data_IF_196646862996
#
_entry.id   IF_196646862996
#
_cell.length_a   1.000
_cell.length_b   1.000
_cell.length_c   1.000
_cell.angle_alpha   90.00
_cell.angle_beta   90.00
_cell.angle_gamma   90.00
#
_symmetry.space_group_name_H-M   'P 1'
#
loop_
_entity.id
_entity.type
_entity.pdbx_description
1 polymer ?
#
# COMPACT_ATOMS: atom_id res chain seq x y z
N UNK A 1 17.76 36.94 -0.68
CA UNK A 1 17.67 36.33 -1.61
C UNK A 1 17.65 36.44 -3.06
N UNK A 2 16.58 37.31 -3.60
CA UNK A 2 16.76 37.70 -5.05
C UNK A 2 18.04 38.58 -5.66
N UNK A 3 17.59 39.42 -5.30
CA UNK A 3 19.17 40.19 -5.17
C UNK A 3 20.76 39.53 -4.12
N UNK A 4 20.56 38.93 -4.05
CA UNK A 4 21.57 37.28 -3.49
C UNK A 4 22.01 36.63 -4.74
N UNK A 5 20.87 36.45 -5.82
CA UNK A 5 21.37 36.09 -6.97
C UNK A 5 21.47 36.28 -7.82
N UNK A 6 20.49 38.06 -8.17
CA UNK A 6 21.62 38.36 -8.88
C UNK A 6 23.12 38.99 -8.82
N UNK A 7 23.55 38.98 -7.65
CA UNK A 7 24.53 39.39 -7.50
C UNK A 7 25.76 38.22 -7.99
N UNK A 8 25.23 37.02 -7.10
CA UNK A 8 25.74 35.52 -7.51
C UNK A 8 25.67 35.73 -9.52
N UNK A 9 24.61 35.49 -10.24
CA UNK A 9 24.36 35.64 -11.49
C UNK A 9 25.18 37.02 -12.09
N UNK A 10 25.95 37.98 -11.75
CA UNK A 10 26.65 39.18 -12.15
C UNK A 10 27.78 38.69 -11.74
N UNK A 11 28.48 38.17 -10.76
CA UNK A 11 29.51 37.46 -10.89
C UNK A 11 29.49 35.75 -11.42
N UNK A 12 28.77 35.30 -11.72
CA UNK A 12 28.74 34.19 -13.09
C UNK A 12 29.11 34.81 -14.29
N UNK A 13 29.23 35.57 -14.84
CA UNK A 13 29.11 36.59 -16.19
C UNK A 13 30.63 37.11 -16.06
N UNK A 14 31.44 36.89 -14.89
CA UNK A 14 32.80 37.48 -15.21
C UNK A 14 33.67 36.14 -15.82
N UNK A 15 34.20 36.17 -16.78
CA UNK A 15 35.03 35.21 -17.23
C UNK A 15 35.99 34.63 -16.04
N UNK A 16 36.23 33.64 -15.63
CA UNK A 16 37.48 32.70 -14.69
C UNK A 16 38.78 33.52 -15.41
N UNK A 17 39.24 33.89 -14.16
CA UNK A 17 40.62 34.59 -14.24
C UNK A 17 41.74 33.38 -15.14
N UNK A 18 42.09 34.04 -16.37
CA UNK A 18 43.18 33.13 -17.26
C UNK A 18 44.21 33.56 -16.66
N UNK A 19 44.67 32.78 -15.48
CA UNK A 19 46.27 33.21 -14.95
C UNK A 19 46.81 31.88 -13.99
N UNK A 20 48.05 31.97 -13.88
CA UNK A 20 48.10 30.83 -12.75
C UNK A 20 47.53 31.51 -11.39
N UNK A 21 47.66 30.15 -10.16
CA UNK A 21 46.96 30.36 -9.01
C UNK A 21 47.24 31.02 -8.17
N UNK A 22 46.86 32.37 -7.85
CA UNK A 22 47.61 33.32 -7.57
C UNK A 22 47.97 33.57 -5.69
N UNK A 23 47.81 32.22 -5.12
CA UNK A 23 47.78 31.93 -3.87
C UNK A 23 48.85 31.18 -3.26
N UNK A 24 50.16 31.48 -3.31
CA UNK A 24 51.25 30.56 -2.23
C UNK A 24 52.21 31.81 -2.28
N UNK A 25 51.63 32.69 -1.24
CA UNK A 25 51.90 33.28 -0.07
C UNK A 25 52.45 35.11 -0.51
N UNK A 26 50.59 35.74 -0.58
CA UNK A 26 50.10 36.73 -0.18
C UNK A 26 50.05 37.42 0.75
N UNK A 27 50.76 38.02 1.80
CA UNK A 27 50.39 38.34 2.57
C UNK A 27 49.15 39.45 2.71
N UNK A 28 47.81 39.20 3.20
CA UNK A 28 46.77 39.85 2.74
C UNK A 28 47.24 41.07 3.19
N UNK A 29 46.98 42.23 2.38
CA UNK A 29 47.07 43.66 2.25
C UNK A 29 46.16 44.11 3.36
N UNK A 30 46.41 45.17 4.18
CA UNK A 30 45.66 45.57 5.17
C UNK A 30 44.33 45.75 4.77
N UNK A 31 43.19 45.72 4.83
CA UNK A 31 41.39 46.08 4.50
C UNK A 31 41.56 47.46 5.00
N UNK A 32 41.22 48.75 3.71
CA UNK A 32 41.15 49.50 4.00
C UNK A 32 39.79 49.94 5.12
N UNK A 33 39.82 51.31 5.76
CA UNK A 33 38.51 51.52 6.72
C UNK A 33 37.22 50.93 5.49
N UNK A 34 37.47 51.72 4.74
CA UNK A 34 35.64 51.22 3.70
C UNK A 34 35.55 50.26 3.12
N UNK A 35 36.57 49.00 2.91
CA UNK A 35 36.45 47.65 3.03
C UNK A 35 35.96 47.01 4.53
N UNK A 36 36.74 47.41 5.93
CA UNK A 36 35.98 46.83 7.16
C UNK A 36 34.84 47.03 7.23
N UNK A 37 34.18 48.50 7.42
CA UNK A 37 32.81 48.94 7.16
C UNK A 37 32.21 47.84 6.67
N UNK A 38 32.50 47.45 5.47
CA UNK A 38 31.72 46.97 4.34
C UNK A 38 31.54 45.59 4.93
N UNK A 39 32.33 45.03 5.35
CA UNK A 39 32.71 43.40 5.72
C UNK A 39 31.61 43.37 7.00
N UNK A 40 31.56 44.46 7.94
CA UNK A 40 30.72 44.30 9.42
C UNK A 40 29.64 44.78 8.76
N UNK A 41 29.22 45.29 7.96
CA UNK A 41 27.72 45.43 7.33
C UNK A 41 27.51 44.30 6.53
N UNK A 42 28.07 43.88 5.57
CA UNK A 42 28.01 42.22 4.99
C UNK A 42 27.67 41.37 6.31
N UNK A 43 28.48 40.90 7.16
CA UNK A 43 28.12 40.12 8.54
C UNK A 43 26.51 40.58 9.21
N UNK A 44 26.48 41.62 9.44
CA UNK A 44 25.07 42.10 10.52
C UNK A 44 24.15 41.60 9.04
N UNK A 45 24.19 42.31 8.04
CA UNK A 45 23.03 41.81 6.70
C UNK A 45 22.85 39.96 6.37
N UNK A 46 24.12 39.27 6.86
CA UNK A 46 23.85 37.92 6.55
C UNK A 46 23.38 37.37 8.12
N UNK A 47 23.63 37.78 9.60
CA UNK A 47 22.95 37.53 10.46
C UNK A 47 21.52 37.92 10.73
N UNK A 48 21.08 39.31 10.00
CA UNK A 48 19.77 39.54 9.70
C UNK A 48 19.00 38.86 9.09
N UNK A 49 19.42 38.25 7.68
CA UNK A 49 19.01 37.42 6.64
C UNK A 49 18.38 35.80 7.38
N UNK A 50 19.58 35.68 7.89
CA UNK A 50 19.05 34.07 8.91
C UNK A 50 18.41 33.96 10.20
N UNK A 51 18.25 35.16 10.95
CA UNK A 51 17.39 35.74 12.33
C UNK A 51 15.69 36.16 11.61
N UNK A 52 16.12 36.60 10.22
CA UNK A 52 14.01 37.05 10.09
C UNK A 52 12.93 36.44 10.33
N UNK A 53 12.12 36.83 11.04
CA UNK A 53 10.49 36.19 11.20
C UNK A 53 10.30 36.33 9.95
N UNK A 54 9.68 34.77 9.47
CA UNK A 54 8.57 34.63 8.55
C UNK A 54 9.51 35.13 6.60
N UNK A 55 10.62 35.58 6.92
CA UNK A 55 11.49 35.93 5.75
C UNK A 55 12.93 35.32 5.53
N UNK A 56 13.36 35.18 7.00
CA UNK A 56 14.89 34.55 7.18
C UNK A 56 14.80 33.08 6.77
N UNK A 57 16.01 32.58 7.07
CA UNK A 57 16.01 30.74 7.24
C UNK A 57 15.66 30.36 8.42
N UNK A 58 15.62 31.16 9.74
CA UNK A 58 14.78 30.53 10.63
C UNK A 58 13.38 30.71 10.59
N UNK A 59 12.71 31.68 10.01
CA UNK A 59 11.32 31.56 10.03
C UNK A 59 10.74 30.61 8.42
N UNK A 60 11.54 30.50 7.78
CA UNK A 60 11.54 29.60 6.32
C UNK A 60 11.51 28.09 7.23
N UNK A 61 12.39 27.50 7.84
CA UNK A 61 12.34 25.85 8.38
C UNK A 61 10.99 26.60 9.03
N UNK A 62 10.80 27.02 10.35
CA UNK A 62 9.69 27.22 11.09
C UNK A 62 8.71 27.17 10.00
N UNK A 63 8.64 27.92 8.69
CA UNK A 63 6.81 27.77 8.27
C UNK A 63 7.36 26.23 7.11
N UNK A 64 8.15 25.27 7.43
CA UNK A 64 8.19 23.99 6.51
C UNK A 64 8.49 22.78 7.37
N UNK A 65 8.13 23.24 8.92
CA UNK A 65 7.96 22.47 9.76
C UNK A 65 9.18 20.70 9.89
N UNK A 66 10.29 21.45 9.47
CA UNK A 66 11.44 20.84 9.63
C UNK A 66 12.39 21.04 10.49
N UNK A 67 12.17 20.59 11.73
CA UNK A 67 12.83 20.97 13.28
C UNK A 67 14.11 20.54 13.14
N UNK A 68 14.80 19.83 12.66
CA UNK A 68 16.79 19.74 12.85
C UNK A 68 17.16 21.15 11.78
N UNK A 69 16.41 21.66 10.67
CA UNK A 69 17.23 22.51 10.38
C UNK A 69 16.98 24.06 10.52
N UNK A 70 15.52 24.28 11.12
CA UNK A 70 15.57 24.82 12.32
C UNK A 70 16.08 25.26 13.30
N UNK A 71 16.25 24.74 13.82
CA UNK A 71 18.12 24.58 15.37
C UNK A 71 18.94 24.64 14.97
N UNK A 72 19.40 23.81 13.77
CA UNK A 72 20.84 24.74 12.74
C UNK A 72 20.80 25.79 12.55
N UNK A 73 19.72 26.44 12.22
CA UNK A 73 19.12 28.00 11.31
C UNK A 73 19.23 28.42 12.83
N UNK A 74 18.79 28.22 14.14
CA UNK A 74 18.72 29.30 15.68
C UNK A 74 20.21 29.53 16.07
N UNK A 75 20.87 28.05 16.53
CA UNK A 75 21.57 27.98 16.42
C UNK A 75 23.24 29.07 15.61
N UNK A 76 23.39 29.17 14.59
CA UNK A 76 23.63 29.80 13.43
C UNK A 76 23.55 31.24 13.49
N UNK A 77 22.33 31.61 13.69
CA UNK A 77 21.73 33.15 13.97
C UNK A 77 22.43 33.47 15.49
N UNK A 78 22.54 32.75 16.34
CA UNK A 78 23.05 33.09 17.34
C UNK A 78 24.69 33.27 17.30
N UNK A 79 25.05 32.12 17.11
CA UNK A 79 26.50 32.33 17.22
C UNK A 79 27.27 33.06 15.98
N UNK A 80 26.49 33.86 14.80
CA UNK A 80 26.40 34.94 14.05
C UNK A 80 26.51 36.21 14.81
N UNK A 81 25.54 36.12 15.76
CA UNK A 81 25.90 37.64 16.64
C UNK A 81 26.23 37.57 17.83
N UNK A 82 27.38 36.40 18.71
CA UNK A 82 27.96 36.79 19.16
C UNK A 82 29.18 36.82 18.83
N UNK A 83 29.65 36.79 17.69
CA UNK A 83 30.68 36.62 16.41
C UNK A 83 30.96 38.50 16.44
N UNK A 84 30.04 38.66 15.81
CA UNK A 84 29.41 40.14 15.57
C UNK A 84 29.56 41.15 16.79
N UNK A 85 29.43 40.78 17.78
CA UNK A 85 29.19 41.26 19.72
C UNK A 85 30.67 41.39 19.54
N UNK A 86 31.52 40.40 19.55
CA UNK A 86 32.70 40.01 19.97
C UNK A 86 33.72 40.67 19.52
N UNK A 87 33.27 41.07 17.94
CA UNK A 87 33.91 41.94 16.95
C UNK A 87 33.75 43.64 17.40
N UNK A 88 32.65 44.10 17.60
CA UNK A 88 32.59 45.46 17.97
C UNK A 88 33.22 46.00 19.31
N UNK A 89 33.56 45.12 20.15
CA UNK A 89 34.36 45.55 21.48
C UNK A 89 35.24 45.26 20.71
N UNK A 90 36.57 45.30 20.20
CA UNK A 90 37.84 45.16 19.71
C UNK A 90 38.36 46.30 19.09
N UNK A 91 39.86 47.13 18.97
CA UNK A 91 40.23 47.96 18.03
C UNK A 91 40.61 47.59 17.09
N UNK A 92 40.12 48.76 16.34
CA UNK A 92 39.61 48.10 14.85
C UNK A 92 41.38 47.45 13.94
N UNK A 93 42.62 47.51 14.45
CA UNK A 93 43.79 47.06 13.97
C UNK A 93 43.34 45.38 14.28
N UNK A 94 42.89 44.66 15.54
CA UNK A 94 42.31 43.44 15.70
C UNK A 94 41.34 42.77 14.95
N UNK A 95 40.40 43.83 14.97
CA UNK A 95 39.24 43.63 13.60
C UNK A 95 40.09 42.96 11.99
N UNK A 96 41.00 44.13 11.75
CA UNK A 96 41.25 44.35 10.14
C UNK A 96 41.77 42.64 10.03
N UNK A 97 42.56 42.13 10.77
CA UNK A 97 42.83 41.00 11.08
C UNK A 97 41.97 39.70 10.71
N UNK A 98 41.45 39.71 11.74
CA UNK A 98 39.94 38.48 11.79
C UNK A 98 39.29 38.70 10.57
N UNK A 99 38.66 39.82 10.54
CA UNK A 99 37.58 39.86 9.47
C UNK A 99 38.47 39.48 8.17
N UNK A 100 39.85 39.81 7.50
CA UNK A 100 40.48 39.31 6.81
C UNK A 100 40.67 37.94 6.40
N UNK A 101 40.99 37.28 7.03
CA UNK A 101 40.81 35.95 7.66
C UNK A 101 39.64 35.18 7.75
N UNK A 102 38.56 35.75 8.07
CA UNK A 102 37.34 35.53 7.81
C UNK A 102 36.59 35.41 6.65
N UNK A 103 36.68 36.51 5.71
CA UNK A 103 36.69 36.67 4.23
C UNK A 103 37.70 35.89 3.32
N UNK A 104 38.98 35.70 3.68
CA UNK A 104 39.44 34.60 2.60
C UNK A 104 38.92 33.06 3.01
N UNK A 105 38.79 32.85 3.98
CA UNK A 105 38.30 31.09 4.13
C UNK A 105 37.04 31.24 4.00
N UNK A 106 35.74 32.51 4.14
CA UNK A 106 34.67 32.02 3.82
C UNK A 106 34.75 31.93 1.50
N UNK A 107 35.60 32.99 0.91
CA UNK A 107 35.52 32.95 -0.26
C UNK A 107 36.23 31.50 -0.80
N UNK A 108 37.18 30.74 0.19
CA UNK A 108 37.53 29.46 -0.48
C UNK A 108 36.68 28.19 -0.46
N UNK A 109 35.65 28.58 0.85
CA UNK A 109 34.15 27.35 1.09
C UNK A 109 33.56 27.33 0.08
N UNK A 110 33.10 28.80 -0.29
CA UNK A 110 32.52 28.95 -1.70
C UNK A 110 32.87 28.57 -2.56
N UNK A 111 33.71 28.94 -3.30
CA UNK A 111 34.78 28.33 -4.50
C UNK A 111 34.89 26.71 -4.65
N UNK A 112 34.97 26.03 -3.82
CA UNK A 112 34.55 24.69 -3.16
C UNK A 112 33.66 24.21 -3.51
N UNK A 113 32.77 24.59 -2.88
CA UNK A 113 31.29 24.41 -2.54
C UNK A 113 30.32 24.80 -4.36
N UNK A 114 30.89 25.82 -4.63
CA UNK A 114 30.21 25.89 -5.93
C UNK A 114 30.96 25.32 -7.25
N UNK A 115 31.79 24.60 -7.19
CA UNK A 115 32.85 23.64 -8.00
C UNK A 115 32.02 22.28 -7.61
N UNK A 116 31.88 21.74 -6.82
CA UNK A 116 30.88 20.76 -6.78
C UNK A 116 29.23 20.66 -7.28
N UNK A 117 29.00 22.36 -6.50
CA UNK A 117 27.18 22.34 -7.15
C UNK A 117 27.74 22.24 -8.95
N UNK A 118 28.25 23.06 -9.03
CA UNK A 118 28.43 23.18 -10.89
C UNK A 118 28.88 21.39 -11.56
N UNK A 119 29.43 20.29 -11.04
CA UNK A 119 29.90 19.06 -11.04
C UNK A 119 28.43 18.13 -11.31
N UNK A 120 27.71 18.35 -9.66
CA UNK A 120 26.71 18.07 -9.32
C UNK A 120 25.41 18.45 -11.05
N UNK A 121 25.43 19.35 -10.79
CA UNK A 121 24.65 20.15 -11.95
C UNK A 121 24.57 20.05 -13.41
N UNK A 122 26.47 19.77 -13.96
CA UNK A 122 26.12 19.12 -15.15
C UNK A 122 25.60 17.98 -15.97
N UNK A 123 24.51 18.55 -16.76
CA UNK A 123 24.11 17.84 -17.21
C UNK A 123 24.85 17.48 -18.66
N UNK A 124 26.45 16.54 -18.48
CA UNK A 124 26.79 16.26 -19.70
C UNK A 124 26.36 14.99 -19.85
N UNK A 125 25.93 14.63 -20.59
CA UNK A 125 24.79 13.59 -21.90
C UNK A 125 25.49 12.48 -21.02
N UNK A 126 25.00 11.37 -20.06
CA UNK A 126 25.97 10.07 -19.53
C UNK A 126 25.49 9.13 -20.79
N UNK A 127 26.72 8.80 -21.67
CA UNK A 127 26.57 7.63 -22.41
C UNK A 127 26.51 6.60 -21.90
N UNK A 128 25.93 5.32 -22.27
CA UNK A 128 26.60 4.26 -21.79
C UNK A 128 28.02 3.48 -21.86
N UNK A 129 28.88 4.39 -22.55
CA UNK A 129 30.24 3.55 -22.37
C UNK A 129 30.90 5.17 -21.01
N UNK A 130 30.52 6.16 -21.31
CA UNK A 130 30.97 6.75 -20.21
C UNK A 130 30.38 5.81 -18.76
N UNK A 131 29.10 5.30 -18.52
CA UNK A 131 28.67 4.76 -17.22
C UNK A 131 29.52 3.22 -17.31
N UNK A 132 30.18 2.50 -18.31
CA UNK A 132 30.84 1.71 -18.68
C UNK A 132 32.08 1.96 -17.94
N UNK A 133 32.75 3.38 -18.37
CA UNK A 133 34.00 3.26 -17.91
C UNK A 133 33.98 3.88 -16.31
N UNK A 134 32.89 4.71 -16.06
CA UNK A 134 33.26 5.09 -14.67
C UNK A 134 32.29 4.18 -13.34
N UNK A 135 31.22 3.90 -13.78
CA UNK A 135 30.66 2.87 -13.16
C UNK A 135 29.88 1.33 -13.57
N UNK A 136 31.21 0.70 -13.79
CA UNK A 136 30.77 -0.60 -14.25
C UNK A 136 30.23 -1.50 -13.55
N UNK A 137 29.77 -1.53 -12.50
CA UNK A 137 29.36 -2.04 -11.37
C UNK A 137 27.44 -1.80 -12.16
N UNK A 138 27.23 -0.80 -12.60
CA UNK A 138 25.59 -0.42 -13.52
C UNK A 138 25.56 -1.33 -14.19
N UNK A 139 26.57 -1.51 -15.12
CA UNK A 139 26.20 -2.32 -16.44
C UNK A 139 25.80 -4.24 -16.03
N UNK A 140 26.68 -4.52 -15.02
CA UNK A 140 26.37 -5.23 -14.82
C UNK A 140 25.55 -5.79 -14.03
N UNK A 141 24.71 -4.88 -13.46
CA UNK A 141 23.39 -5.00 -12.78
C UNK A 141 22.27 -4.95 -13.67
N UNK A 142 21.99 -3.94 -15.06
CA UNK A 142 21.33 -3.53 -15.74
C UNK A 142 21.51 -4.26 -16.92
N UNK A 143 22.48 -4.78 -17.30
CA UNK A 143 22.55 -5.61 -19.27
C UNK A 143 22.59 -6.37 -18.56
N UNK A 144 21.67 -7.27 -19.48
CA UNK A 144 21.63 -8.82 -19.36
C UNK A 144 22.80 -9.07 -20.60
N UNK A 145 23.14 -10.10 -20.09
CA UNK A 145 24.38 -11.10 -20.87
C UNK A 145 24.06 -11.33 -22.44
N UNK A 146 22.69 -10.93 -23.16
CA UNK A 146 22.58 -10.71 -24.69
C UNK A 146 22.90 -9.02 -24.86
N UNK A 147 22.23 -8.35 -24.26
CA UNK A 147 22.63 -6.64 -24.30
C UNK A 147 21.59 -6.40 -24.20
N UNK A 148 20.11 -6.87 -23.90
CA UNK A 148 19.26 -6.12 -23.23
C UNK A 148 19.64 -5.47 -22.14
N UNK A 149 18.72 -4.16 -21.70
CA UNK A 149 18.72 -3.47 -20.26
C UNK A 149 17.45 -3.85 -19.53
N UNK A 150 17.73 -4.11 -18.03
CA UNK A 150 16.94 -3.93 -17.43
C UNK A 150 16.10 -2.67 -17.13
N UNK A 151 14.49 -2.13 -17.27
CA UNK A 151 14.16 -0.58 -17.05
C UNK A 151 13.17 -1.11 -16.00
N UNK A 152 12.86 -0.39 -15.14
CA UNK A 152 12.52 -0.20 -13.44
C UNK A 152 11.15 1.08 -14.03
N UNK A 153 9.91 0.71 -14.42
CA UNK A 153 8.42 1.81 -14.29
C UNK A 153 8.40 1.80 -12.97
N UNK A 154 8.15 2.50 -12.33
CA UNK A 154 7.27 3.06 -11.28
C UNK A 154 6.03 3.97 -11.80
N UNK A 155 4.87 2.82 -11.06
CA UNK A 155 3.74 3.16 -11.52
C UNK A 155 3.33 4.85 -10.35
N UNK A 156 3.06 6.12 -11.16
CA UNK A 156 2.27 6.85 -10.77
C UNK A 156 1.19 7.23 -9.86
N UNK A 157 0.73 5.90 -9.63
CA UNK A 157 -0.90 5.79 -9.46
C UNK A 157 -0.32 4.33 -7.89
N UNK A 158 -1.62 4.05 -6.84
CA UNK A 158 -1.34 3.25 -6.27
C UNK A 158 -2.02 2.06 -7.00
N UNK A 159 -0.93 0.65 -7.01
CA UNK A 159 -1.60 -0.37 -7.60
C UNK A 159 -2.24 -1.22 -6.88
N UNK A 160 -2.56 -1.10 -5.50
CA UNK A 160 -3.45 -1.68 -4.68
C UNK A 160 -4.55 -1.64 -4.64
N UNK A 161 -5.39 -0.64 -5.63
CA UNK A 161 -6.98 -0.68 -6.18
C UNK A 161 -6.93 -1.53 -7.39
N UNK A 162 -7.94 -2.44 -7.68
CA UNK A 162 -7.88 -3.03 -8.55
C UNK A 162 -7.92 -2.64 -10.21
N UNK A 163 -8.23 -1.16 -10.05
CA UNK A 163 -8.94 -0.84 -11.43
C UNK A 163 -7.22 -0.26 -11.58
N UNK A 164 -6.65 0.43 -10.60
CA UNK A 164 -5.26 1.27 -11.00
C UNK A 164 -3.97 -0.02 -11.92
N UNK A 165 -4.21 -1.23 -10.85
CA UNK A 165 -3.33 -2.13 -11.26
C UNK A 165 -3.83 -2.84 -12.27
N UNK A 166 -5.17 -3.33 -12.67
CA UNK A 166 -5.34 -3.26 -14.33
C UNK A 166 -4.95 -2.35 -15.45
N UNK A 167 -5.09 -0.77 -15.29
CA UNK A 167 -4.58 0.57 -16.19
C UNK A 167 -3.47 0.27 -16.40
N UNK A 168 -2.79 0.31 -15.27
CA UNK A 168 -0.87 -0.05 -15.34
C UNK A 168 -0.52 -0.74 -15.54
N UNK A 169 -0.79 -2.45 -15.77
CA UNK A 169 -0.42 -3.57 -16.50
C UNK A 169 -0.54 -3.29 -17.95
N UNK A 170 -2.30 -2.67 -18.18
CA UNK A 170 -2.68 -2.65 -19.62
C UNK A 170 -1.46 -1.73 -20.24
N UNK A 171 -1.42 -0.23 -20.03
CA UNK A 171 -0.21 0.83 -20.54
C UNK A 171 0.79 0.07 -20.72
N UNK A 172 1.99 -0.59 -19.61
CA UNK A 172 3.17 -1.37 -19.45
C UNK A 172 2.97 -2.54 -20.63
N UNK A 173 1.68 -3.43 -21.09
CA UNK A 173 2.04 -4.73 -21.82
C UNK A 173 1.51 -3.88 -23.35
N UNK A 174 1.14 -2.52 -23.54
CA UNK A 174 1.34 -1.53 -24.67
C UNK A 174 3.08 -1.20 -25.14
N UNK A 175 3.30 -1.13 -23.84
CA UNK A 175 4.97 -0.07 -24.70
C UNK A 175 5.92 -2.11 -24.79
N UNK A 176 5.85 -2.70 -23.72
CA UNK A 176 6.26 -3.99 -23.98
C UNK A 176 5.85 -5.28 -23.88
N UNK A 177 5.44 -6.22 -24.78
CA UNK A 177 4.27 -6.98 -24.68
C UNK A 177 5.11 -8.35 -23.52
N UNK A 178 6.25 -8.07 -22.91
CA UNK A 178 7.13 -8.90 -22.34
C UNK A 178 7.49 -8.34 -20.97
N UNK A 179 6.75 -7.16 -20.97
CA UNK A 179 7.12 -6.50 -19.67
C UNK A 179 6.66 -7.04 -18.39
N UNK A 180 7.52 -7.73 -17.57
CA UNK A 180 7.31 -8.57 -16.09
C UNK A 180 7.61 -7.85 -14.99
N UNK A 181 7.26 -8.29 -13.96
CA UNK A 181 7.01 -7.17 -12.74
C UNK A 181 5.98 -7.83 -11.42
N UNK A 182 6.03 -6.94 -10.55
CA UNK A 182 5.24 -7.58 -9.32
C UNK A 182 3.80 -6.88 -9.88
N UNK A 183 3.49 -6.19 -10.72
CA UNK A 183 2.12 -5.30 -10.64
C UNK A 183 1.56 -6.86 -10.87
N UNK A 184 2.22 -6.78 -12.78
CA UNK A 184 1.82 -7.44 -13.53
C UNK A 184 1.72 -8.87 -13.29
N UNK A 185 2.61 -9.60 -12.89
CA UNK A 185 2.58 -10.53 -11.56
C UNK A 185 1.26 -11.01 -10.65
N UNK A 186 1.17 -9.81 -10.19
CA UNK A 186 0.04 -9.44 -9.02
C UNK A 186 -1.74 -9.61 -9.86
N UNK A 187 -1.36 -8.61 -10.92
CA UNK A 187 -2.92 -8.78 -11.76
C UNK A 187 -3.40 -10.16 -12.24
N UNK A 188 -2.50 -10.90 -12.94
CA UNK A 188 -2.11 -12.32 -13.22
C UNK A 188 -3.02 -13.17 -12.27
N UNK A 189 -2.19 -13.09 -11.14
CA UNK A 189 -2.57 -14.19 -10.17
C UNK A 189 -3.86 -13.63 -9.40
N UNK A 190 -4.26 -12.62 -9.25
CA UNK A 190 -5.83 -12.08 -8.82
C UNK A 190 -7.14 -12.30 -9.30
N UNK A 191 -6.48 -12.64 -10.88
CA UNK A 191 -7.72 -13.20 -11.98
C UNK A 191 -7.42 -14.22 -12.00
N UNK A 192 -6.85 -14.77 -12.42
CA UNK A 192 -6.76 -15.98 -12.12
C UNK A 192 -7.47 -17.04 -10.82
N UNK A 193 -6.89 -16.73 -9.71
CA UNK A 193 -7.88 -17.09 -8.20
C UNK A 193 -9.15 -16.79 -8.51
N UNK A 194 -9.42 -15.35 -8.46
CA UNK A 194 -10.97 -14.95 -8.63
C UNK A 194 -11.81 -15.83 -9.49
N UNK A 195 -11.25 -16.41 -10.89
CA UNK A 195 -12.13 -17.29 -11.72
C UNK A 195 -12.10 -18.68 -11.42
N UNK A 196 -10.89 -18.80 -10.64
CA UNK A 196 -11.14 -20.38 -10.38
C UNK A 196 -11.79 -20.80 -9.13
N UNK A 197 -11.87 -19.38 -8.21
CA UNK A 197 -12.67 -19.76 -6.81
C UNK A 197 -13.84 -19.91 -7.58
N UNK A 198 -14.75 -19.38 -8.12
CA UNK A 198 -16.27 -19.46 -8.94
C UNK A 198 -16.61 -20.73 -9.67
N UNK A 199 -15.11 -21.34 -10.63
CA UNK A 199 -15.35 -22.53 -11.05
C UNK A 199 -15.20 -23.30 -10.76
N UNK A 200 -14.14 -23.37 -9.29
CA UNK A 200 -14.59 -24.76 -8.31
C UNK A 200 -15.31 -25.09 -7.37
N UNK A 201 -16.06 -23.35 -6.95
CA UNK A 201 -17.55 -23.89 -6.30
C UNK A 201 -18.76 -24.55 -7.40
N UNK A 202 -18.79 -23.93 -8.61
CA UNK A 202 -19.80 -24.76 -9.33
C UNK A 202 -19.63 -26.33 -9.83
N UNK A 203 -18.10 -26.35 -9.68
CA UNK A 203 -18.09 -27.86 -9.69
C UNK A 203 -18.31 -28.74 -8.45
N UNK A 204 -18.02 -28.12 -7.15
CA UNK A 204 -18.14 -28.75 -6.21
C UNK A 204 -19.52 -28.86 -5.94
N UNK A 205 -20.66 -28.09 -6.51
CA UNK A 205 -22.08 -27.70 -6.39
C UNK A 205 -22.58 -28.85 -7.43
N UNK A 206 -21.80 -29.11 -8.40
CA UNK A 206 -22.29 -29.97 -9.75
C UNK A 206 -21.95 -31.40 -8.81
N UNK A 207 -20.75 -31.40 -8.76
CA UNK A 207 -20.56 -33.05 -8.25
C UNK A 207 -20.81 -33.47 -6.72
N UNK A 208 -20.96 -32.38 -5.99
CA UNK A 208 -22.87 -32.98 -4.94
C UNK A 208 -23.77 -32.91 -5.37
N UNK A 209 -24.17 -32.44 -6.16
CA UNK A 209 -25.48 -32.53 -6.85
C UNK A 209 -25.47 -34.58 -7.57
N UNK A 210 -24.83 -34.48 -8.19
CA UNK A 210 -24.76 -35.99 -9.17
C UNK A 210 -24.64 -37.00 -7.87
N UNK A 211 -23.13 -36.73 -6.85
CA UNK A 211 -23.43 -37.91 -5.78
C UNK A 211 -25.05 -37.82 -5.01
N UNK A 212 -25.36 -37.24 -4.79
CA UNK A 212 -26.83 -36.84 -4.48
C UNK A 212 -28.43 -37.56 -5.35
N UNK A 213 -27.67 -37.13 -6.54
CA UNK A 213 -28.44 -37.87 -7.66
C UNK A 213 -28.53 -39.79 -7.76
N UNK A 214 -27.25 -39.81 -7.52
CA UNK A 214 -27.22 -41.36 -7.34
C UNK A 214 -27.42 -41.87 -5.75
N UNK A 215 -26.87 -41.27 -4.74
CA UNK A 215 -27.24 -41.44 -3.57
C UNK A 215 -28.88 -42.27 -3.50
N UNK A 216 -29.62 -40.66 -4.01
CA UNK A 216 -30.98 -40.78 -3.68
C UNK A 216 -31.88 -41.48 -5.04
N UNK A 217 -31.42 -41.81 -6.03
CA UNK A 217 -31.95 -42.21 -7.14
C UNK A 217 -33.05 -41.43 -7.74
N UNK A 218 -32.79 -40.22 -7.51
CA UNK A 218 -34.20 -39.69 -7.82
C UNK A 218 -34.58 -37.57 -7.30
N UNK A 219 -34.46 -37.11 -8.76
CA UNK A 219 -34.18 -35.86 -9.01
C UNK A 219 -34.56 -34.85 -7.85
N UNK A 220 -36.46 -35.29 -6.93
CA UNK A 220 -36.87 -34.13 -6.31
C UNK A 220 -36.02 -34.40 -5.12
N UNK A 221 -35.52 -35.45 -4.73
CA UNK A 221 -34.94 -35.55 -3.31
C UNK A 221 -33.32 -35.09 -3.13
N UNK A 222 -32.84 -34.96 -4.40
CA UNK A 222 -31.59 -34.51 -4.24
C UNK A 222 -31.66 -33.03 -4.48
N UNK A 223 -32.71 -32.78 -4.97
CA UNK A 223 -32.99 -30.84 -5.29
C UNK A 223 -33.39 -30.48 -4.19
N UNK A 224 -34.22 -30.99 -3.14
CA UNK A 224 -34.61 -30.93 -1.69
C UNK A 224 -33.79 -30.89 -0.77
N UNK A 225 -32.60 -31.75 -0.89
CA UNK A 225 -31.04 -31.61 -0.03
C UNK A 225 -30.36 -30.35 -0.45
N UNK A 226 -30.46 -29.89 -2.08
CA UNK A 226 -30.10 -28.34 -2.15
C UNK A 226 -30.85 -27.34 -1.29
N UNK A 227 -31.90 -27.23 -0.93
CA UNK A 227 -32.74 -26.34 -0.76
C UNK A 227 -31.95 -25.18 0.90
N UNK A 228 -31.68 -26.00 1.81
CA UNK A 228 -30.99 -25.63 2.97
C UNK A 228 -29.24 -24.82 2.65
N UNK A 229 -28.53 -25.60 1.56
CA UNK A 229 -27.75 -24.69 1.26
C UNK A 229 -27.82 -23.46 0.04
N UNK A 230 -28.74 -23.43 -0.65
CA UNK A 230 -28.95 -22.23 -1.46
C UNK A 230 -29.79 -21.09 -0.66
N UNK A 231 -30.79 -21.78 -0.22
CA UNK A 231 -32.02 -20.72 0.66
C UNK A 231 -31.04 -19.75 1.54
N UNK A 232 -30.03 -20.67 2.67
CA UNK A 232 -28.94 -20.24 3.53
C UNK A 232 -27.97 -19.61 2.73
N UNK A 233 -27.17 -19.94 1.67
CA UNK A 233 -26.42 -19.21 0.61
C UNK A 233 -26.77 -17.86 0.17
N UNK A 234 -28.23 -17.90 0.16
CA UNK A 234 -29.02 -16.59 -0.73
C UNK A 234 -28.85 -15.15 0.40
N UNK A 235 -29.50 -16.16 1.52
CA UNK A 235 -29.32 -15.50 2.91
C UNK A 235 -28.39 -14.48 3.58
N UNK A 236 -27.09 -15.34 3.16
CA UNK A 236 -26.25 -15.12 3.83
C UNK A 236 -25.28 -13.90 3.01
N UNK A 237 -25.29 -13.87 1.29
CA UNK A 237 -24.88 -12.73 0.66
C UNK A 237 -25.55 -11.36 0.82
N UNK A 238 -27.28 -11.89 0.96
CA UNK A 238 -28.29 -10.65 1.22
C UNK A 238 -27.96 -10.07 2.55
N UNK A 239 -27.26 -10.64 3.48
CA UNK A 239 -27.20 -10.24 5.18
C UNK A 239 -25.73 -9.32 4.94
N UNK A 240 -24.68 -10.15 4.16
CA UNK A 240 -23.34 -9.59 4.19
C UNK A 240 -23.45 -8.22 3.45
N UNK A 241 -24.55 -7.95 2.17
CA UNK A 241 -24.27 -6.48 1.84
C UNK A 241 -25.21 -5.69 2.76
N UNK A 242 -26.21 -6.17 3.33
CA UNK A 242 -26.85 -5.30 4.35
C UNK A 242 -25.84 -4.87 5.50
N UNK A 243 -24.78 -5.53 6.22
CA UNK A 243 -24.20 -5.01 7.05
C UNK A 243 -22.91 -4.48 6.04
N UNK A 244 -22.95 -4.08 5.48
CA UNK A 244 -21.59 -3.90 4.57
C UNK A 244 -20.37 -4.69 4.12
N UNK A 245 -20.80 -6.03 4.56
CA UNK A 245 -19.29 -7.52 4.20
C UNK A 245 -19.06 -7.24 2.85
N UNK A 246 -18.30 -7.10 2.51
CA UNK A 246 -17.89 -7.44 0.55
C UNK A 246 -16.85 -8.80 0.69
N UNK A 247 -17.24 -9.36 -0.22
CA UNK A 247 -16.55 -10.34 -0.61
C UNK A 247 -15.08 -10.22 -1.22
N UNK A 248 -13.87 -10.68 -0.92
CA UNK A 248 -12.67 -10.36 -1.07
C UNK A 248 -11.92 -12.00 -1.45
N UNK A 249 -10.77 -11.68 -1.59
CA UNK A 249 -10.34 -13.08 -2.33
C UNK A 249 -10.27 -14.33 -1.36
N UNK A 250 -9.84 -14.03 0.28
CA UNK A 250 -9.56 -14.80 1.46
C UNK A 250 -11.27 -15.18 1.35
N UNK A 251 -12.08 -14.73 1.92
CA UNK A 251 -13.57 -14.87 2.15
C UNK A 251 -13.80 -15.59 1.09
N UNK A 252 -14.09 -15.48 -0.61
CA UNK A 252 -14.58 -16.09 -1.69
C UNK A 252 -13.49 -17.27 -1.61
N UNK A 253 -12.62 -17.53 -1.33
CA UNK A 253 -11.84 -18.76 -0.88
C UNK A 253 -12.71 -19.92 0.05
N UNK A 254 -13.64 -19.47 0.50
CA UNK A 254 -14.41 -20.17 1.82
C UNK A 254 -15.47 -20.66 1.37
N UNK A 255 -16.08 -20.39 -0.13
CA UNK A 255 -17.37 -20.71 -0.77
C UNK A 255 -17.63 -22.17 -0.92
N UNK A 256 -16.68 -23.07 -1.57
CA UNK A 256 -16.86 -24.44 -1.50
C UNK A 256 -17.00 -24.91 0.03
N UNK A 257 -15.84 -24.49 1.01
CA UNK A 257 -16.41 -25.54 2.42
C UNK A 257 -17.43 -25.03 2.71
N UNK A 258 -18.06 -24.05 2.50
CA UNK A 258 -19.49 -23.62 3.13
C UNK A 258 -20.31 -24.97 2.12
N UNK A 259 -20.35 -24.97 0.79
CA UNK A 259 -20.93 -25.60 -0.33
C UNK A 259 -21.50 -27.03 0.84
N UNK A 260 -19.97 -27.30 0.90
CA UNK A 260 -19.43 -28.69 1.41
C UNK A 260 -20.15 -29.19 2.65
N UNK A 261 -20.35 -28.34 3.37
CA UNK A 261 -20.69 -28.50 5.00
C UNK A 261 -22.36 -28.04 5.00
N UNK A 262 -22.89 -27.17 4.15
CA UNK A 262 -23.76 -26.46 3.94
C UNK A 262 -25.43 -27.23 3.49
N UNK A 263 -24.29 -28.43 2.53
CA UNK A 263 -25.53 -29.55 2.02
C UNK A 263 -26.06 -30.56 2.59
N UNK A 264 -25.04 -30.83 3.85
CA UNK A 264 -24.97 -32.03 4.98
C UNK A 264 -26.00 -31.88 5.62
N UNK A 265 -26.61 -30.64 6.07
CA UNK A 265 -27.79 -30.36 7.00
C UNK A 265 -29.23 -30.65 6.13
N UNK A 266 -28.87 -30.39 4.63
CA UNK A 266 -30.06 -30.92 4.50
C UNK A 266 -30.03 -32.57 3.76
N UNK A 267 -29.11 -32.87 3.46
CA UNK A 267 -28.92 -34.50 3.52
C UNK A 267 -29.62 -34.85 4.60
N UNK A 268 -29.27 -34.38 6.28
CA UNK A 268 -29.93 -35.46 6.76
C UNK A 268 -30.93 -34.96 7.01
N UNK A 269 -31.66 -33.90 6.84
CA UNK A 269 -33.41 -33.70 7.21
C UNK A 269 -33.62 -34.36 5.98
N UNK A 270 -33.18 -34.65 4.67
CA UNK A 270 -34.34 -35.37 3.73
C UNK A 270 -33.79 -37.18 4.12
N UNK A 271 -32.74 -37.65 4.41
CA UNK A 271 -32.85 -38.99 4.60
C UNK A 271 -33.61 -39.18 5.91
N UNK A 272 -33.90 -38.67 6.88
CA UNK A 272 -34.55 -38.75 8.06
C UNK A 272 -36.14 -38.98 7.19
N UNK A 273 -36.44 -37.80 6.49
CA UNK A 273 -37.40 -37.85 5.86
C UNK A 273 -38.23 -38.97 4.70
N UNK A 274 -37.14 -39.45 4.32
CA UNK A 274 -37.59 -40.30 3.56
C UNK A 274 -37.28 -42.06 4.17
N UNK A 275 -36.70 -41.95 5.41
CA UNK A 275 -36.74 -43.21 6.32
C UNK A 275 -37.87 -43.61 7.04
N UNK A 276 -38.70 -42.21 7.42
CA UNK A 276 -39.54 -42.31 7.88
C UNK A 276 -41.03 -42.37 6.93
N UNK A 277 -40.83 -42.79 6.04
CA UNK A 277 -41.78 -43.35 4.91
C UNK A 277 -41.93 -42.33 4.14
N UNK A 278 -41.60 -41.16 4.33
CA UNK A 278 -42.87 -39.94 3.20
C UNK A 278 -44.07 -39.64 3.91
N UNK A 279 -44.10 -38.36 3.99
CA UNK A 279 -45.21 -38.20 4.62
C UNK A 279 -45.72 -37.02 5.31
N UNK A 280 -47.20 -36.20 5.55
CA UNK A 280 -47.21 -34.95 6.54
C UNK A 280 -46.94 -35.76 8.14
N UNK A 281 -47.21 -36.98 8.58
CA UNK A 281 -46.67 -37.20 9.89
C UNK A 281 -44.60 -37.53 9.96
N UNK A 282 -44.47 -37.54 9.09
CA UNK A 282 -42.82 -37.68 8.98
C UNK A 282 -42.41 -36.33 9.10
N UNK A 283 -42.80 -35.24 9.26
CA UNK A 283 -42.35 -33.71 9.60
C UNK A 283 -42.09 -33.73 11.05
N UNK A 284 -42.76 -33.86 11.64
CA UNK A 284 -43.05 -34.26 13.59
C UNK A 284 -41.56 -35.21 13.79
N UNK A 285 -41.36 -36.07 13.21
CA UNK A 285 -40.10 -36.89 13.96
C UNK A 285 -38.62 -36.01 13.11
N UNK A 286 -38.53 -35.29 12.42
CA UNK A 286 -37.64 -35.16 11.63
C UNK A 286 -37.33 -33.66 12.27
N UNK A 287 -38.01 -33.20 12.53
CA UNK A 287 -37.70 -31.79 13.37
C UNK A 287 -37.34 -31.95 14.65
N UNK A 288 -38.53 -33.11 15.43
CA UNK A 288 -37.84 -33.47 17.04
C UNK A 288 -36.16 -34.16 17.15
N UNK A 289 -36.34 -35.21 16.19
CA UNK A 289 -34.60 -35.87 16.35
C UNK A 289 -33.99 -35.43 15.64
N UNK A 290 -33.78 -34.53 13.96
CA UNK A 290 -32.85 -34.43 13.27
C UNK A 290 -32.35 -33.10 13.23
N UNK A 291 -33.81 -32.86 14.01
CA UNK A 291 -33.38 -31.18 14.01
C UNK A 291 -32.41 -30.81 15.28
N UNK A 292 -32.74 -31.66 16.52
CA UNK A 292 -31.77 -31.66 17.80
C UNK A 292 -30.05 -31.88 16.70
N UNK A 293 -29.90 -32.87 16.58
CA UNK A 293 -28.78 -33.43 16.02
C UNK A 293 -27.99 -32.45 15.04
N UNK A 294 -28.72 -31.93 14.19
CA UNK A 294 -28.25 -30.92 13.65
C UNK A 294 -28.12 -29.49 14.11
N UNK A 295 -28.66 -29.05 14.75
CA UNK A 295 -28.45 -27.95 15.66
C UNK A 295 -27.18 -27.99 16.00
N UNK A 296 -27.15 -29.42 16.92
CA UNK A 296 -25.87 -29.26 17.92
C UNK A 296 -24.53 -29.33 17.19
N UNK A 297 -24.75 -29.99 15.67
CA UNK A 297 -23.52 -30.40 14.57
C UNK A 297 -23.42 -28.77 13.95
N UNK A 298 -24.67 -28.00 14.11
CA UNK A 298 -24.61 -26.14 13.58
C UNK A 298 -23.77 -25.40 14.65
N UNK A 299 -23.75 -25.85 16.02
CA UNK A 299 -23.43 -25.04 16.55
C UNK A 299 -22.45 -25.13 17.35
N UNK A 300 -21.45 -26.16 17.18
CA UNK A 300 -20.22 -27.14 17.35
C UNK A 300 -18.96 -26.62 16.38
N UNK A 301 -19.57 -26.36 14.82
CA UNK A 301 -18.59 -26.09 13.67
C UNK A 301 -19.12 -24.17 13.55
N UNK A 302 -20.24 -24.27 14.00
CA UNK A 302 -20.28 -22.40 14.22
C UNK A 302 -19.17 -21.75 15.67
N UNK A 303 -19.13 -22.66 16.49
CA UNK A 303 -17.88 -22.37 17.58
C UNK A 303 -16.34 -22.37 16.59
N UNK A 304 -16.69 -23.41 16.19
CA UNK A 304 -14.86 -23.78 15.82
C UNK A 304 -14.97 -22.66 14.84
N UNK A 305 -15.41 -21.92 13.57
CA UNK A 305 -14.99 -21.31 12.64
C UNK A 305 -15.32 -20.27 13.76
N UNK A 306 -16.31 -19.60 14.46
CA UNK A 306 -16.32 -18.29 15.10
C UNK A 306 -15.03 -17.88 16.17
N UNK A 307 -14.03 -18.96 16.16
CA UNK A 307 -13.07 -18.58 16.80
C UNK A 307 -12.21 -18.34 16.00
N UNK A 308 -11.85 -18.61 14.88
CA UNK A 308 -11.38 -18.22 13.60
C UNK A 308 -11.24 -17.04 13.83
N UNK A 309 -12.82 -16.29 13.73
CA UNK A 309 -13.56 -14.84 13.59
C UNK A 309 -13.03 -13.92 14.65
N UNK A 310 -12.26 -14.40 15.65
CA UNK A 310 -11.41 -13.79 16.90
C UNK A 310 -9.88 -13.45 16.13
N UNK A 311 -9.59 -13.91 15.41
CA UNK A 311 -7.63 -13.93 15.13
C UNK A 311 -7.30 -12.90 14.86
N UNK A 312 -5.96 -11.74 15.85
CA UNK A 312 -5.79 -10.50 14.74
C UNK A 312 -5.82 -10.45 13.58
N UNK A 313 -5.56 -11.55 12.88
CA UNK A 313 -5.11 -11.21 11.08
C UNK A 313 -6.70 -10.95 10.74
N UNK A 314 -6.75 -9.73 10.16
CA UNK A 314 -7.89 -9.62 9.62
C UNK A 314 -8.74 -10.21 8.27
N UNK A 315 -7.58 -10.74 7.43
CA UNK A 315 -7.95 -12.03 6.91
C UNK A 315 -8.45 -13.39 7.00
N UNK A 316 -8.54 -14.07 7.87
CA UNK A 316 -8.53 -15.24 8.83
C UNK A 316 -9.46 -14.58 9.82
N UNK A 317 -9.92 -13.30 10.44
CA UNK A 317 -10.75 -13.20 11.12
C UNK A 317 -12.54 -12.90 10.13
N UNK A 318 -12.53 -12.45 8.94
CA UNK A 318 -13.49 -12.46 7.58
C UNK A 318 -13.51 -13.85 7.40
N UNK A 319 -12.43 -14.65 7.45
CA UNK A 319 -12.82 -16.11 6.90
C UNK A 319 -13.83 -16.36 8.10
N UNK A 320 -13.42 -16.34 9.26
CA UNK A 320 -14.05 -16.99 10.67
C UNK A 320 -16.03 -16.61 10.69
N UNK A 321 -15.88 -15.20 10.13
CA UNK A 321 -16.99 -14.59 10.14
C UNK A 321 -17.82 -15.40 8.94
N UNK A 322 -17.28 -15.13 7.61
CA UNK A 322 -17.82 -15.67 6.30
C UNK A 322 -18.58 -16.99 6.41
N UNK A 323 -17.48 -17.86 7.11
CA UNK A 323 -17.66 -19.22 7.58
C UNK A 323 -19.34 -19.36 8.76
N UNK A 324 -19.28 -19.42 9.33
CA UNK A 324 -19.98 -18.93 10.83
C UNK A 324 -21.34 -18.33 10.32
N UNK A 325 -21.36 -17.56 9.41
CA UNK A 325 -22.59 -16.84 8.62
C UNK A 325 -23.16 -17.66 7.81
N UNK A 326 -22.27 -18.44 7.15
CA UNK A 326 -23.06 -19.18 5.90
C UNK A 326 -23.46 -20.79 6.45
N UNK A 327 -22.70 -21.00 6.92
CA UNK A 327 -22.88 -22.11 8.29
C UNK A 327 -24.45 -22.20 8.94
N UNK A 328 -24.66 -20.82 9.88
CA UNK A 328 -25.37 -20.35 10.52
C UNK A 328 -26.81 -20.27 9.44
N UNK A 329 -26.63 -19.19 8.25
CA UNK A 329 -28.01 -19.70 7.31
C UNK A 329 -28.49 -20.91 7.01
N UNK A 330 -27.62 -21.98 6.33
CA UNK A 330 -27.94 -22.58 5.99
C UNK A 330 -28.48 -23.76 7.10
N UNK A 331 -27.80 -23.47 8.14
CA UNK A 331 -28.84 -24.39 9.93
C UNK A 331 -30.14 -23.92 9.44
N UNK A 332 -30.31 -22.67 9.83
CA UNK A 332 -31.19 -21.85 9.77
C UNK A 332 -32.46 -22.50 8.93
N UNK A 333 -31.59 -22.59 7.55
CA UNK A 333 -32.86 -22.99 7.01
C UNK A 333 -32.92 -24.44 6.82
N UNK A 334 -32.27 -25.05 7.06
CA UNK A 334 -32.12 -26.71 7.13
C UNK A 334 -33.53 -26.88 8.30
N UNK A 335 -33.55 -25.94 9.64
CA UNK A 335 -34.79 -26.43 10.82
C UNK A 335 -35.25 -25.91 10.30
N UNK A 336 -35.87 -24.71 9.80
CA UNK A 336 -36.61 -23.90 9.27
C UNK A 336 -37.80 -24.09 8.10
N UNK A 337 -36.83 -23.79 6.90
CA UNK A 337 -37.42 -23.52 5.70
C UNK A 337 -37.42 -24.73 4.91
N UNK A 338 -36.66 -26.18 5.14
CA UNK A 338 -37.20 -27.32 4.73
C UNK A 338 -38.11 -28.20 5.34
N UNK A 339 -38.33 -28.19 6.70
CA UNK A 339 -39.77 -29.09 6.89
C UNK A 339 -41.20 -28.53 6.82
N UNK A 340 -40.78 -27.00 6.49
CA UNK A 340 -42.04 -25.84 6.50
C UNK A 340 -42.04 -26.40 4.95
N UNK A 341 -41.62 -26.10 3.98
CA UNK A 341 -41.19 -26.51 2.61
C UNK A 341 -41.89 -28.37 2.27
N UNK A 342 -41.57 -29.33 2.88
CA UNK A 342 -41.76 -30.85 3.25
C UNK A 342 -43.51 -30.74 3.68
N UNK A 343 -43.70 -29.99 4.61
CA UNK A 343 -44.96 -29.86 5.07
C UNK A 343 -46.14 -29.33 3.80
N UNK A 344 -45.22 -28.44 3.05
CA UNK A 344 -46.44 -27.78 2.13
C UNK A 344 -46.13 -28.86 0.78
N UNK A 345 -45.30 -29.16 0.79
CA UNK A 345 -45.53 -30.18 -0.66
C UNK A 345 -45.93 -31.30 -0.72
N UNK A 346 -46.49 -32.20 0.98
CA UNK A 346 -47.24 -33.18 1.23
C UNK A 346 -48.42 -32.64 1.53
N UNK A 347 -49.11 -31.49 1.89
CA UNK A 347 -50.16 -30.65 2.07
C UNK A 347 -51.02 -30.89 0.66
N UNK A 348 -49.92 -30.73 -0.41
CA UNK A 348 -50.47 -30.17 -1.89
C UNK A 348 -50.54 -31.59 -2.73
N UNK A 349 -49.30 -32.39 -2.38
CA UNK A 349 -49.97 -34.16 -2.89
C UNK A 349 -51.20 -34.49 -2.22
N UNK A 350 -51.47 -34.87 -0.94
CA UNK A 350 -52.45 -34.95 -0.04
C UNK A 350 -53.99 -34.25 -0.69
N UNK A 351 -53.96 -33.28 -1.01
CA UNK A 351 -55.07 -32.48 -2.19
C UNK A 351 -55.56 -33.13 -3.12
N UNK A 352 -54.26 -33.90 -3.98
CA UNK A 352 -54.45 -34.09 -5.54
C UNK A 352 -55.00 -35.67 -5.65
N UNK A 353 -54.77 -36.40 -4.32
CA UNK A 353 -55.67 -37.93 -3.81
C UNK A 353 -56.37 -37.64 -3.28
#
# INVERSE_FOLDING_TARGET
LRAVFEEIDAAAKKPAPTGPDPVAGETVAPLSDAELDRLLAALKGLADAVGAPGRGLVGLFYLSEMEEAEEGARALHADLLDLIATMEGQPREALRERLGRLNHQTRRELDEGWTLARRVTSTEGVTIETIRQKHPELIERFQGRDGSFLIYAYPSVTVWEEQNLKDVVRELKEVSPNALGLAALFERILYQIKNDLVRIAMIALGVVFLALLFSYRGLWNSALSLVPLLAGGITMVGVMNLIGLKFNLINTGMLPLIIGVGVDYGVYVVHRYIAEGKGLESVRPVVESTGRAVTLAALTTMIGFGSVGLANWRGLALMGVTLTMGIGFCWLAAVLYLPALLKIVEMVKARKK
#
